data_IF_857972509851
#
_entry.id   IF_857972509851
#
_cell.length_a   1.000
_cell.length_b   1.000
_cell.length_c   1.000
_cell.angle_alpha   90.00
_cell.angle_beta   90.00
_cell.angle_gamma   90.00
#
_symmetry.space_group_name_H-M   'P 1'
#
loop_
_entity.id
_entity.type
_entity.pdbx_description
1 polymer ?
#
# COMPACT_ATOMS: atom_id res chain seq x y z
N UNK A 1 -0.01 11.43 22.67
CA UNK A 1 0.08 11.26 21.36
C UNK A 1 1.11 10.26 21.23
N UNK A 2 0.70 8.78 20.43
CA UNK A 2 1.63 7.69 20.40
C UNK A 2 2.53 8.08 19.08
N UNK A 3 3.70 7.29 19.69
CA UNK A 3 4.63 6.56 18.37
C UNK A 3 4.06 6.27 17.07
N UNK A 4 2.82 5.78 17.26
CA UNK A 4 2.32 5.38 15.90
C UNK A 4 1.55 7.07 15.10
N UNK A 5 0.92 7.59 15.72
CA UNK A 5 0.43 9.31 15.71
C UNK A 5 1.43 9.92 15.16
N UNK A 6 2.86 9.77 15.51
CA UNK A 6 3.98 10.84 14.82
C UNK A 6 4.36 10.04 13.83
N UNK A 7 4.16 8.92 13.47
CA UNK A 7 4.76 8.17 11.98
C UNK A 7 3.36 8.29 11.44
N UNK A 8 2.42 8.49 11.51
CA UNK A 8 1.71 9.12 10.65
C UNK A 8 1.58 10.52 10.17
N UNK A 9 1.98 11.17 11.39
CA UNK A 9 2.19 12.65 10.76
C UNK A 9 3.27 12.87 9.76
N UNK A 10 4.42 12.42 10.10
CA UNK A 10 5.89 12.21 9.62
C UNK A 10 5.52 11.80 8.15
N UNK A 11 5.08 10.65 7.80
CA UNK A 11 4.73 10.20 6.96
C UNK A 11 3.66 11.38 5.84
N UNK A 12 2.88 11.39 6.20
CA UNK A 12 1.53 12.72 5.92
C UNK A 12 2.69 13.88 5.15
N UNK A 13 3.14 14.28 6.09
CA UNK A 13 4.10 15.44 5.64
C UNK A 13 4.99 15.24 4.87
N UNK A 14 5.91 13.96 4.79
CA UNK A 14 6.66 13.46 3.71
C UNK A 14 6.31 13.42 2.47
N UNK A 15 4.82 12.76 2.13
CA UNK A 15 4.29 12.18 1.23
C UNK A 15 3.32 13.24 0.56
N UNK A 16 2.96 14.24 1.64
CA UNK A 16 2.22 15.48 1.12
C UNK A 16 2.82 16.24 0.43
N UNK A 17 4.10 16.54 1.27
CA UNK A 17 4.89 17.44 0.41
C UNK A 17 5.68 16.86 -0.84
N UNK A 18 5.93 15.88 -1.01
CA UNK A 18 6.53 14.88 -2.36
C UNK A 18 5.91 14.63 -3.22
N UNK A 19 4.02 14.70 -3.10
CA UNK A 19 3.03 14.85 -3.71
C UNK A 19 2.91 16.39 -4.54
N UNK A 20 3.64 17.73 -3.69
CA UNK A 20 3.56 18.96 -4.12
C UNK A 20 4.58 18.84 -5.33
N UNK A 21 5.63 18.45 -4.87
CA UNK A 21 7.00 18.50 -5.55
C UNK A 21 7.05 17.38 -7.11
N UNK A 22 6.16 16.61 -6.61
CA UNK A 22 6.30 15.29 -8.06
C UNK A 22 5.14 15.83 -8.78
N UNK A 23 3.92 16.01 -8.75
CA UNK A 23 2.79 16.18 -9.31
C UNK A 23 1.94 15.36 -9.53
N UNK A 24 0.31 14.90 -9.59
CA UNK A 24 -0.65 14.38 -9.48
C UNK A 24 -0.33 13.06 -9.93
N UNK A 25 0.06 12.47 -11.45
CA UNK A 25 0.14 11.70 -12.33
C UNK A 25 1.34 10.25 -11.47
N UNK A 26 2.28 11.27 -10.84
CA UNK A 26 3.22 10.35 -10.52
C UNK A 26 2.92 9.41 -9.39
N UNK A 27 2.19 10.13 -8.45
CA UNK A 27 1.03 9.98 -6.99
C UNK A 27 0.24 8.86 -7.78
N UNK A 28 -0.71 9.05 -8.95
CA UNK A 28 -1.58 8.18 -8.64
C UNK A 28 -0.94 6.92 -9.92
N UNK A 29 -0.27 6.83 -10.54
CA UNK A 29 1.22 5.61 -11.10
C UNK A 29 1.03 5.17 -9.73
N UNK A 30 2.24 5.89 -8.59
CA UNK A 30 2.60 4.60 -7.61
C UNK A 30 1.35 3.85 -6.98
N UNK A 31 -0.04 4.58 -6.65
CA UNK A 31 -0.84 4.07 -6.05
C UNK A 31 -1.91 2.62 -7.18
N UNK A 32 -2.07 2.99 -8.10
CA UNK A 32 -2.44 1.98 -9.34
C UNK A 32 -1.42 0.74 -9.45
N UNK A 33 -0.03 1.35 -9.36
CA UNK A 33 1.10 0.30 -9.62
C UNK A 33 0.55 -0.70 -8.49
N UNK A 34 0.66 -0.51 -7.35
CA UNK A 34 0.58 -1.00 -6.06
C UNK A 34 -0.47 -2.20 -6.21
N UNK A 35 -2.23 -1.09 -6.04
CA UNK A 35 -3.66 -2.42 -5.97
C UNK A 35 -2.91 -3.14 -7.74
N UNK A 36 -2.35 -2.92 -8.32
CA UNK A 36 -2.03 -4.61 -9.88
C UNK A 36 -1.29 -5.15 -8.97
N UNK A 37 -0.19 -4.71 -9.05
CA UNK A 37 1.24 -5.26 -8.65
C UNK A 37 0.65 -6.65 -7.27
N UNK A 38 -0.18 -6.23 -5.75
CA UNK A 38 -0.34 -6.97 -4.99
C UNK A 38 -1.93 -7.87 -5.78
N UNK A 39 -2.83 -7.47 -6.20
CA UNK A 39 -3.58 -8.14 -7.34
C UNK A 39 -2.85 -9.35 -7.59
N UNK A 40 -2.44 -9.19 -8.89
CA UNK A 40 -1.25 -9.85 -9.38
C UNK A 40 -0.38 -11.04 -9.37
N UNK A 41 -0.08 -10.51 -7.86
CA UNK A 41 0.66 -11.12 -6.74
C UNK A 41 -0.12 -12.09 -6.11
N UNK A 42 -0.73 -12.01 -5.90
CA UNK A 42 -1.90 -12.99 -5.30
C UNK A 42 -2.75 -14.14 -5.92
N UNK A 43 -2.78 -13.63 -6.98
CA UNK A 43 -3.00 -14.92 -8.31
C UNK A 43 -2.45 -15.57 -8.25
N UNK A 44 -1.08 -14.73 -8.98
CA UNK A 44 -0.25 -15.85 -9.40
C UNK A 44 0.94 -16.98 -8.03
N UNK A 45 0.20 -16.43 -6.93
CA UNK A 45 0.37 -17.13 -5.64
C UNK A 45 0.31 -18.39 -6.10
N UNK A 46 -1.16 -19.31 -6.11
CA UNK A 46 -1.35 -20.91 -6.17
C UNK A 46 -0.46 -21.19 -7.25
N UNK A 47 -0.12 -20.99 -8.82
CA UNK A 47 0.92 -21.30 -9.92
C UNK A 47 2.02 -21.30 -9.42
N UNK A 48 3.01 -20.24 -8.53
CA UNK A 48 4.10 -20.12 -8.22
C UNK A 48 4.28 -21.33 -7.20
N UNK A 49 3.02 -21.82 -6.68
CA UNK A 49 3.64 -22.53 -5.03
C UNK A 49 3.08 -23.79 -5.84
N UNK A 50 2.56 -24.15 -6.75
CA UNK A 50 2.13 -25.09 -7.17
C UNK A 50 3.58 -25.72 -8.31
N UNK A 51 3.99 -24.65 -9.01
CA UNK A 51 4.98 -25.33 -10.08
C UNK A 51 6.28 -25.24 -9.22
N UNK A 52 6.78 -24.94 -8.27
CA UNK A 52 8.26 -25.00 -7.25
C UNK A 52 7.54 -26.06 -6.26
N UNK A 53 6.20 -26.81 -5.81
CA UNK A 53 6.49 -27.95 -4.78
C UNK A 53 6.47 -26.72 -3.55
N UNK A 54 6.46 -25.38 -3.39
CA UNK A 54 6.25 -24.66 -2.02
C UNK A 54 5.27 -25.09 -0.98
N UNK A 55 6.28 -25.28 0.24
CA UNK A 55 5.18 -24.92 1.62
C UNK A 55 4.81 -23.62 1.69
N UNK A 56 3.74 -23.55 2.41
CA UNK A 56 2.78 -22.27 2.74
C UNK A 56 3.68 -20.87 2.98
N UNK A 57 4.87 -21.09 3.69
CA UNK A 57 5.62 -19.56 4.30
C UNK A 57 6.38 -19.47 2.87
N UNK A 58 6.98 -20.66 2.13
CA UNK A 58 7.73 -19.67 0.73
C UNK A 58 6.88 -19.49 0.09
N UNK A 59 5.94 -19.78 -0.18
CA UNK A 59 4.57 -19.38 -1.07
C UNK A 59 4.05 -17.61 -0.60
N UNK A 60 4.54 -17.90 0.39
CA UNK A 60 3.86 -16.01 0.63
C UNK A 60 5.45 -15.30 0.67
N UNK A 61 6.68 -15.83 0.74
CA UNK A 61 7.74 -15.05 0.26
C UNK A 61 8.37 -15.00 -0.99
N UNK A 62 7.65 -15.96 -1.67
CA UNK A 62 7.91 -15.83 -3.50
C UNK A 62 6.52 -14.59 -3.70
N UNK A 63 5.13 -14.88 -3.62
CA UNK A 63 4.60 -14.05 -3.74
C UNK A 63 4.82 -12.43 -3.54
N UNK A 64 5.52 -12.21 -2.46
CA UNK A 64 5.70 -10.76 -1.79
C UNK A 64 6.98 -10.37 -3.18
N UNK A 65 7.96 -11.49 -3.40
CA UNK A 65 8.71 -10.89 -3.96
C UNK A 65 8.41 -10.61 -5.45
N UNK A 66 6.99 -11.39 -6.42
CA UNK A 66 6.60 -11.53 -7.12
C UNK A 66 5.92 -9.86 -7.42
N UNK A 67 5.52 -9.56 -6.01
CA UNK A 67 5.01 -8.41 -5.88
C UNK A 67 5.62 -7.21 -5.91
N UNK A 68 7.14 -7.18 -5.46
CA UNK A 68 8.01 -6.48 -5.80
C UNK A 68 8.71 -5.93 -7.00
N UNK A 69 8.71 -7.38 -7.57
CA UNK A 69 8.91 -6.95 -8.84
C UNK A 69 7.97 -6.39 -10.13
N UNK A 70 7.01 -7.00 -9.69
CA UNK A 70 5.78 -6.11 -11.09
C UNK A 70 5.84 -4.60 -10.52
N UNK A 71 5.40 -4.13 -8.79
CA UNK A 71 5.14 -3.22 -8.52
C UNK A 71 6.54 -1.70 -9.12
N UNK A 72 7.95 -2.22 -8.93
CA UNK A 72 8.90 -1.80 -9.72
C UNK A 72 8.59 -1.62 -11.03
N UNK A 73 8.35 -2.28 -11.84
CA UNK A 73 8.14 -2.48 -13.71
C UNK A 73 7.00 -1.83 -13.90
N UNK A 74 6.01 -1.82 -13.03
CA UNK A 74 4.67 -1.07 -13.70
C UNK A 74 4.98 0.09 -13.31
N UNK A 75 5.54 0.57 -12.15
CA UNK A 75 6.01 1.80 -11.77
C UNK A 75 7.09 2.46 -12.52
N UNK A 76 7.73 1.97 -13.00
CA UNK A 76 8.62 2.62 -13.65
C UNK A 76 8.29 2.81 -15.26
N UNK A 77 7.71 1.41 -15.95
CA UNK A 77 6.69 1.80 -17.25
C UNK A 77 6.07 3.48 -17.30
N UNK A 78 4.85 2.86 -16.12
CA UNK A 78 3.67 4.19 -15.79
C UNK A 78 4.74 5.75 -15.57
N UNK A 79 5.22 5.83 -14.38
CA UNK A 79 6.45 7.29 -14.70
C UNK A 79 6.71 7.35 -16.08
N UNK A 80 7.57 6.47 -16.85
CA UNK A 80 8.40 6.58 -18.06
C UNK A 80 6.87 7.53 -19.17
N UNK A 81 5.97 6.93 -19.16
CA UNK A 81 4.63 7.08 -19.64
C UNK A 81 4.18 8.83 -19.04
N UNK A 82 4.36 9.08 -18.09
CA UNK A 82 3.97 10.21 -17.87
C UNK A 82 4.85 11.36 -18.24
N UNK A 83 5.99 10.77 -18.32
CA UNK A 83 7.19 11.78 -18.78
C UNK A 83 7.10 12.00 -20.02
N UNK A 84 7.16 11.62 -20.55
CA UNK A 84 6.49 11.27 -22.12
C UNK A 84 5.01 12.96 -22.18
N UNK A 85 4.35 12.66 -21.82
CA UNK A 85 3.06 12.78 -21.31
C UNK A 85 3.58 14.63 -21.10
N UNK A 86 4.19 14.61 -20.17
CA UNK A 86 4.16 16.01 -19.30
C UNK A 86 5.12 16.92 -20.09
N UNK A 87 5.85 16.74 -21.40
CA UNK A 87 6.73 17.19 -22.24
C UNK A 87 6.43 18.72 -22.50
N UNK A 88 4.75 18.68 -22.64
CA UNK A 88 3.96 20.20 -23.28
C UNK A 88 3.22 20.99 -21.79
N UNK A 89 3.13 20.33 -20.82
CA UNK A 89 2.08 21.35 -19.99
C UNK A 89 3.12 22.20 -18.54
N UNK A 90 3.25 23.37 -18.63
CA UNK A 90 3.81 23.95 -17.19
C UNK A 90 2.94 23.32 -15.93
N UNK A 91 3.17 22.61 -14.86
CA UNK A 91 2.56 21.76 -13.76
C UNK A 91 2.18 23.30 -13.28
N UNK A 92 0.32 23.30 -13.36
CA UNK A 92 -0.68 24.23 -13.01
C UNK A 92 -0.25 23.97 -11.92
N UNK A 93 -0.27 24.76 -10.63
CA UNK A 93 -0.72 24.78 -9.52
C UNK A 93 -1.83 23.86 -9.01
N UNK A 94 -2.94 23.58 -9.60
CA UNK A 94 -4.08 22.74 -9.79
C UNK A 94 -3.57 21.31 -9.48
N UNK A 95 -2.36 20.74 -10.27
CA UNK A 95 -1.64 19.88 -10.73
C UNK A 95 -1.06 19.37 -9.39
N UNK A 96 -0.33 20.43 -8.86
CA UNK A 96 0.57 20.06 -7.53
C UNK A 96 -0.43 19.87 -6.34
N UNK A 97 -1.27 20.74 -6.41
CA UNK A 97 -2.56 20.65 -5.23
C UNK A 97 -3.31 19.39 -5.02
N UNK A 98 -3.64 18.55 -6.41
CA UNK A 98 -3.44 17.05 -6.66
C UNK A 98 -2.77 15.90 -6.10
N UNK A 99 -1.71 16.69 -6.67
CA UNK A 99 -0.66 15.74 -5.81
C UNK A 99 -0.34 15.67 -4.98
N UNK A 100 -0.77 16.31 -3.59
CA UNK A 100 -0.94 16.53 -2.52
C UNK A 100 -2.00 15.32 -2.01
N UNK A 101 -3.37 15.82 -2.56
CA UNK A 101 -4.39 14.99 -2.18
C UNK A 101 -3.95 13.28 -2.55
N UNK A 102 -3.47 13.10 -3.65
CA UNK A 102 -2.71 11.70 -4.07
C UNK A 102 -1.98 11.13 -2.88
N UNK A 103 -0.89 12.07 -2.59
CA UNK A 103 0.15 12.15 -1.15
C UNK A 103 -0.54 11.26 -0.26
N UNK A 104 -1.78 12.06 0.49
CA UNK A 104 -2.50 11.27 1.45
C UNK A 104 -3.27 10.29 0.95
N UNK A 105 -3.33 10.12 0.27
CA UNK A 105 -4.19 8.54 -0.09
C UNK A 105 -2.70 7.80 -0.06
N UNK A 106 -2.06 7.79 -0.77
CA UNK A 106 -0.62 7.07 -0.88
C UNK A 106 -0.32 6.52 0.77
N UNK A 107 -0.05 8.01 1.60
CA UNK A 107 -0.28 7.69 3.07
C UNK A 107 -1.11 6.97 3.62
N UNK A 108 -2.15 7.01 3.55
CA UNK A 108 -3.48 5.80 4.04
C UNK A 108 -3.21 4.91 3.22
N UNK A 109 -3.02 4.68 2.57
CA UNK A 109 -2.68 3.41 1.78
C UNK A 109 -1.71 2.47 2.72
N UNK A 110 -0.53 2.88 2.88
CA UNK A 110 0.20 2.22 3.59
C UNK A 110 0.09 1.97 5.19
N UNK A 111 -0.93 3.09 5.65
CA UNK A 111 -1.42 3.28 6.53
C UNK A 111 -2.40 1.82 7.14
N UNK A 112 -2.91 1.93 6.40
CA UNK A 112 -4.14 0.60 6.45
C UNK A 112 -2.97 -1.00 5.84
N UNK A 113 -1.76 -1.10 5.26
CA UNK A 113 -0.80 -2.18 4.82
C UNK A 113 -0.14 -2.66 5.96
N UNK A 114 0.46 -1.32 6.72
CA UNK A 114 1.31 -1.73 7.98
C UNK A 114 -0.31 -2.20 8.95
N UNK A 115 -0.77 -1.43 9.10
CA UNK A 115 -1.94 -2.44 9.97
C UNK A 115 -2.19 -3.51 9.89
N UNK A 116 -2.37 -3.77 8.74
CA UNK A 116 -2.93 -5.43 8.00
C UNK A 116 -1.46 -6.20 8.30
N UNK A 117 0.11 -6.11 8.36
CA UNK A 117 0.83 -6.70 8.55
C UNK A 117 0.83 -7.16 9.87
N UNK A 118 0.72 -5.90 10.65
CA UNK A 118 0.79 -5.82 12.34
C UNK A 118 -0.29 -6.77 12.81
N UNK A 119 -1.93 -6.47 12.57
CA UNK A 119 -2.50 -7.13 12.93
C UNK A 119 -2.25 -9.30 12.43
N UNK A 120 -2.04 -9.16 11.24
CA UNK A 120 -1.47 -10.79 10.68
C UNK A 120 -0.56 -11.60 11.59
N UNK A 121 0.61 -10.62 11.79
CA UNK A 121 1.89 -10.74 12.56
C UNK A 121 1.60 -11.57 14.24
N UNK A 122 1.06 -10.02 15.01
CA UNK A 122 0.95 -10.27 15.91
C UNK A 122 -0.68 -9.99 16.70
N UNK A 123 -1.23 -11.02 17.04
CA UNK A 123 -2.32 -11.08 17.97
C UNK A 123 -2.67 -9.72 18.75
N UNK A 124 -3.85 -9.34 18.84
CA UNK A 124 -4.45 -8.15 19.27
C UNK A 124 -4.21 -7.97 20.46
N UNK A 125 -3.99 -9.17 21.66
CA UNK A 125 -3.52 -9.24 22.92
C UNK A 125 -1.92 -8.67 23.23
N UNK A 126 -1.45 -9.04 21.96
CA UNK A 126 -0.05 -8.81 22.54
C UNK A 126 0.21 -7.42 21.92
N UNK A 127 -0.18 -7.06 21.14
CA UNK A 127 -0.28 -5.32 20.21
C UNK A 127 0.48 -4.15 21.71
N UNK A 128 1.35 -4.06 20.73
CA UNK A 128 1.65 -3.13 22.14
C UNK A 128 0.96 -2.00 22.33
N UNK A 129 0.98 -1.17 23.67
CA UNK A 129 0.36 0.20 23.94
C UNK A 129 0.56 1.29 22.82
N UNK A 130 1.47 1.83 22.34
CA UNK A 130 2.04 2.73 20.89
C UNK A 130 1.62 2.59 19.92
N UNK A 131 0.67 1.13 19.79
CA UNK A 131 0.24 1.44 18.54
C UNK A 131 -1.58 1.33 18.87
N UNK A 132 -2.06 0.33 19.76
CA UNK A 132 -3.40 0.02 19.80
C UNK A 132 -3.88 1.75 20.70
N UNK A 133 -3.28 2.06 21.47
CA UNK A 133 -3.81 3.52 22.09
C UNK A 133 -3.33 4.75 21.18
N UNK A 134 -3.24 4.90 19.87
CA UNK A 134 -2.89 5.67 18.97
C UNK A 134 -4.35 6.28 18.55
N UNK A 135 -4.42 8.00 18.35
CA UNK A 135 -5.76 8.29 18.01
C UNK A 135 -5.93 7.87 16.23
N UNK A 136 -4.69 7.50 15.90
CA UNK A 136 -4.53 7.11 14.64
C UNK A 136 -5.23 5.63 13.98
N UNK A 137 -5.38 4.49 15.08
CA UNK A 137 -5.70 3.45 15.07
C UNK A 137 -6.76 3.22 14.30
N UNK A 138 -7.77 4.16 14.65
CA UNK A 138 -9.14 3.32 13.79
C UNK A 138 -9.50 3.63 12.32
N UNK A 139 -8.03 4.97 12.11
CA UNK A 139 -8.28 5.28 10.59
C UNK A 139 -7.25 4.38 10.12
N UNK A 140 -6.26 3.63 10.89
CA UNK A 140 -5.81 2.58 10.12
C UNK A 140 -6.63 1.26 9.92
N UNK A 141 -7.84 0.75 10.65
CA UNK A 141 -8.67 0.07 10.89
C UNK A 141 -9.44 0.20 9.29
N UNK A 142 -9.86 1.26 9.11
CA UNK A 142 -10.88 1.47 8.11
C UNK A 142 -10.09 1.27 6.69
N UNK A 143 -8.66 1.89 7.17
CA UNK A 143 -7.96 1.83 5.75
C UNK A 143 -7.66 0.55 5.01
N UNK A 144 -6.90 -0.07 6.19
CA UNK A 144 -6.99 -1.79 5.92
C UNK A 144 -8.16 -2.38 5.81
N UNK A 145 -9.68 -2.43 6.00
CA UNK A 145 -11.21 -2.51 5.47
C UNK A 145 -11.36 -2.04 4.31
N UNK A 146 -11.01 -1.03 3.65
CA UNK A 146 -11.16 -0.40 2.23
C UNK A 146 -9.81 -1.60 1.44
N UNK A 147 -8.63 -1.48 1.79
CA UNK A 147 -7.38 -2.42 1.15
C UNK A 147 -8.48 -3.54 0.78
N UNK A 148 -9.12 -4.46 1.67
CA UNK A 148 -9.36 -5.64 1.93
C UNK A 148 -10.51 -6.28 0.94
N UNK A 149 -11.27 -4.89 0.69
CA UNK A 149 -12.28 -4.96 0.10
C UNK A 149 -11.87 -4.49 -1.55
N UNK A 150 -10.43 -4.05 -1.79
CA UNK A 150 -10.34 -4.47 -3.29
C UNK A 150 -8.92 -5.42 -3.59
N UNK A 151 -8.45 -6.25 -2.44
CA UNK A 151 -7.79 -7.27 -2.61
C UNK A 151 -8.63 -8.61 -3.06
N UNK A 152 -7.80 -9.44 -4.24
CA UNK A 152 -8.44 -10.49 -4.40
C UNK A 152 -8.30 -11.58 -2.95
N UNK A 153 -9.64 -12.27 -2.65
CA UNK A 153 -9.64 -13.55 -2.28
C UNK A 153 -8.90 -14.61 -2.17
N UNK A 154 -7.89 -14.88 -1.23
CA UNK A 154 -6.78 -15.68 -1.52
C UNK A 154 -5.36 -14.90 -1.06
N UNK A 155 -5.45 -13.91 -0.96
CA UNK A 155 -4.30 -13.02 -0.07
C UNK A 155 -4.53 -13.28 1.51
N UNK A 156 -3.76 -13.85 1.74
CA UNK A 156 -3.75 -14.77 3.41
C UNK A 156 -4.28 -13.45 4.63
N UNK A 157 -3.74 -11.97 4.04
CA UNK A 157 -4.19 -11.06 5.30
C UNK A 157 -5.68 -11.07 5.03
N UNK A 158 -6.58 -11.55 4.08
CA UNK A 158 -8.34 -11.36 4.31
C UNK A 158 -8.82 -12.36 4.68
N UNK A 159 -8.10 -13.30 4.69
CA UNK A 159 -8.58 -14.81 5.30
C UNK A 159 -8.75 -14.76 6.74
N UNK A 160 -7.30 -14.59 7.49
CA UNK A 160 -7.67 -14.22 9.04
C UNK A 160 -8.13 -13.57 9.36
N UNK A 161 -8.18 -12.01 8.73
CA UNK A 161 -8.92 -11.14 9.75
C UNK A 161 -10.36 -11.21 9.69
N UNK A 162 -10.80 -11.71 8.37
CA UNK A 162 -12.51 -12.00 8.86
C UNK A 162 -13.15 -13.14 9.67
N UNK A 163 -12.64 -13.61 10.27
CA UNK A 163 -12.17 -14.54 11.49
C UNK A 163 -11.99 -13.83 12.78
N UNK A 164 -11.76 -12.82 12.97
CA UNK A 164 -11.31 -11.80 14.13
C UNK A 164 -12.54 -10.64 14.03
N UNK A 165 -13.53 -10.04 13.57
CA UNK A 165 -14.32 -9.41 13.38
C UNK A 165 -15.38 -10.26 13.09
#
# INVERSE_FOLDING_TARGET
MQLYDLIFLAMLAVFGFYGFSTGALRQVVNLLSFFIAISLSALSRAFVARAFHLDTITAYIAAFIVFIALFIGIRYMGNALSDKLHKQKTASYVDRGLGVAVGVLWTLTILGVFHLIFSYVTPIERQPRWFVDAKVYPLSVQCAKTIQAVLPKGTGMADKMASEV
#
